data_IF_440486374746
#
_entry.id   IF_440486374746
#
_cell.length_a   1.000
_cell.length_b   1.000
_cell.length_c   1.000
_cell.angle_alpha   90.00
_cell.angle_beta   90.00
_cell.angle_gamma   90.00
#
_symmetry.space_group_name_H-M   'P 1'
#
loop_
_entity.id
_entity.type
_entity.pdbx_description
1 polymer ?
#
# COMPACT_ATOMS: atom_id res chain seq x y z
N UNK A 1 12.79 23.97 17.05
CA UNK A 1 11.60 23.00 16.10
C UNK A 1 11.40 21.79 16.71
N UNK A 2 10.39 22.00 17.01
CA UNK A 2 9.58 20.98 18.18
C UNK A 2 8.85 20.19 17.39
N UNK A 3 9.32 18.41 17.42
CA UNK A 3 8.04 17.56 15.95
C UNK A 3 7.53 17.05 17.17
N UNK A 4 6.07 17.67 17.09
CA UNK A 4 4.90 17.19 17.47
C UNK A 4 5.25 15.42 16.88
N UNK A 5 5.14 14.60 18.28
CA UNK A 5 5.44 12.99 18.06
C UNK A 5 3.47 12.57 17.89
N UNK A 6 3.44 11.76 16.60
CA UNK A 6 2.57 12.19 16.12
C UNK A 6 1.56 10.71 17.17
N UNK A 7 0.01 10.82 17.01
CA UNK A 7 -0.68 10.29 18.30
C UNK A 7 -0.55 8.86 17.78
N UNK A 8 -0.64 8.03 18.84
CA UNK A 8 -1.41 6.54 18.55
C UNK A 8 -2.95 6.46 17.74
N UNK A 9 -2.56 5.86 17.04
CA UNK A 9 -4.04 6.17 15.39
C UNK A 9 -4.14 7.28 14.73
N UNK A 10 -3.05 7.54 14.99
CA UNK A 10 -2.86 8.66 13.49
C UNK A 10 -2.57 7.94 12.28
N UNK A 11 -2.88 8.11 10.98
CA UNK A 11 -2.45 7.46 9.85
C UNK A 11 -1.54 8.23 9.36
N UNK A 12 -0.48 7.07 8.84
CA UNK A 12 1.00 7.27 8.67
C UNK A 12 1.37 7.36 7.04
N UNK A 13 0.46 6.31 6.53
CA UNK A 13 0.19 6.21 5.60
C UNK A 13 -1.04 5.69 4.71
N UNK A 14 -1.69 6.65 3.94
CA UNK A 14 -3.03 6.36 3.07
C UNK A 14 -2.51 5.98 1.84
N UNK A 15 -3.18 4.53 1.38
CA UNK A 15 -3.12 4.49 -0.51
C UNK A 15 -4.33 4.52 -1.26
N UNK A 16 -4.57 4.86 -2.09
CA UNK A 16 -5.98 4.78 -2.73
C UNK A 16 -5.47 4.55 -4.40
N UNK A 17 -6.48 3.53 -4.36
CA UNK A 17 -6.24 3.01 -6.05
C UNK A 17 -5.08 2.59 -6.75
N UNK A 18 -4.24 1.82 -5.94
CA UNK A 18 -3.24 1.94 -6.46
C UNK A 18 -2.99 0.55 -7.56
N UNK A 19 -2.70 0.65 -8.67
CA UNK A 19 -2.49 0.02 -9.53
C UNK A 19 -0.75 0.02 -10.32
N UNK A 20 -0.78 -0.91 -10.50
CA UNK A 20 0.88 -1.57 -10.80
C UNK A 20 0.32 -2.27 -12.41
N UNK A 21 0.71 -2.09 -13.26
CA UNK A 21 0.57 -2.95 -14.34
C UNK A 21 1.67 -3.01 -15.29
N UNK A 22 1.87 -4.07 -15.83
CA UNK A 22 3.03 -4.46 -16.14
C UNK A 22 2.59 -5.02 -17.96
N UNK A 23 3.53 -4.15 -18.90
CA UNK A 23 3.08 -5.23 -20.26
C UNK A 23 4.03 -5.82 -20.46
N UNK A 24 3.54 -7.30 -21.22
CA UNK A 24 4.52 -8.25 -21.27
C UNK A 24 3.80 -8.99 -23.04
N UNK A 25 4.33 -9.73 -23.38
CA UNK A 25 4.37 -10.16 -24.59
C UNK A 25 3.27 -11.07 -24.40
N UNK A 26 2.88 -11.55 -23.55
CA UNK A 26 1.40 -12.46 -23.68
C UNK A 26 0.50 -11.15 -22.84
N UNK A 27 0.36 -9.71 -22.85
CA UNK A 27 -0.53 -9.61 -22.72
C UNK A 27 -0.52 -8.39 -21.21
N UNK A 28 -1.17 -7.43 -20.73
CA UNK A 28 -0.84 -6.56 -19.61
C UNK A 28 -1.27 -7.44 -18.44
N UNK A 29 -0.36 -7.80 -17.43
CA UNK A 29 -0.27 -7.82 -16.18
C UNK A 29 -0.50 -7.04 -15.26
N UNK A 30 -1.75 -7.70 -14.40
CA UNK A 30 -1.75 -6.24 -13.68
C UNK A 30 -1.54 -6.37 -11.79
N UNK A 31 -0.09 -6.53 -11.84
CA UNK A 31 0.22 -6.60 -10.92
C UNK A 31 0.07 -5.97 -9.04
N UNK A 32 -1.07 -5.12 -9.69
CA UNK A 32 -1.84 -4.64 -8.32
C UNK A 32 -3.24 -4.09 -9.45
N UNK A 33 -4.34 -4.25 -8.81
CA UNK A 33 -5.45 -3.63 -9.42
C UNK A 33 -6.31 -2.73 -8.66
N UNK A 34 -6.15 -1.66 -8.15
CA UNK A 34 -6.96 -1.09 -7.52
C UNK A 34 -7.17 -0.99 -5.96
N UNK A 35 -6.00 -0.93 -5.25
CA UNK A 35 -5.97 -1.60 -3.71
C UNK A 35 -6.20 -0.19 -3.38
N UNK A 36 -6.77 0.24 -2.12
CA UNK A 36 -6.70 1.16 -1.22
C UNK A 36 -6.48 0.91 -0.21
N UNK A 37 -5.75 0.96 1.15
CA UNK A 37 -5.43 1.04 2.67
C UNK A 37 -5.18 1.82 3.21
N UNK A 38 -4.89 2.02 4.56
CA UNK A 38 -4.09 2.82 5.37
C UNK A 38 -3.29 2.45 6.39
N UNK A 39 -2.45 2.90 6.81
CA UNK A 39 -1.54 1.86 7.85
C UNK A 39 -1.64 2.93 9.06
N UNK A 40 -1.83 2.43 10.31
CA UNK A 40 -2.05 3.62 11.93
C UNK A 40 -0.84 3.59 11.63
N UNK A 41 -0.46 4.51 13.02
CA UNK A 41 0.91 4.66 14.02
C UNK A 41 0.47 3.15 14.89
N UNK A 42 1.70 2.30 14.73
CA UNK A 42 1.66 1.04 15.79
C UNK A 42 0.95 0.28 15.58
N UNK A 43 0.57 0.06 13.55
CA UNK A 43 0.16 -0.84 13.42
C UNK A 43 1.17 -1.76 12.86
N UNK A 44 0.54 -2.93 12.19
CA UNK A 44 1.79 -3.59 10.98
C UNK A 44 1.07 -4.44 9.67
N UNK A 45 1.07 -3.84 8.86
CA UNK A 45 0.39 -4.52 7.87
C UNK A 45 1.84 -5.80 7.06
N UNK A 46 1.04 -6.90 6.67
CA UNK A 46 1.24 -7.95 6.14
C UNK A 46 1.00 -8.01 4.77
N UNK A 47 2.10 -8.03 3.53
CA UNK A 47 1.28 -8.69 2.39
C UNK A 47 1.62 -9.91 2.08
N UNK A 48 0.72 -11.18 1.60
CA UNK A 48 1.11 -12.27 1.58
C UNK A 48 0.54 -12.75 0.16
N UNK A 49 0.85 -13.67 -0.83
CA UNK A 49 0.72 -13.78 -2.27
C UNK A 49 1.20 -15.44 -2.61
N UNK A 50 0.44 -16.01 -3.55
CA UNK A 50 1.72 -17.22 -4.30
C UNK A 50 2.03 -16.22 -5.26
N UNK A 51 3.18 -17.04 -5.70
CA UNK A 51 3.87 -16.19 -6.65
C UNK A 51 2.95 -16.25 -7.95
N UNK A 52 3.09 -15.24 -8.47
CA UNK A 52 2.50 -14.92 -9.74
C UNK A 52 3.89 -15.24 -10.82
#
# INVERSE_FOLDING_TARGET
MTATTPARGETLLEVRDLRVHFPTVDGLVKAVDGISFEIRRGEVLGIVGESG
#
